data_IF_679007249424
#
_entry.id   IF_679007249424
#
_cell.length_a   1.000
_cell.length_b   1.000
_cell.length_c   1.000
_cell.angle_alpha   90.00
_cell.angle_beta   90.00
_cell.angle_gamma   90.00
#
_symmetry.space_group_name_H-M   'P 1'
#
loop_
_entity.id
_entity.type
_entity.pdbx_description
1 polymer ?
#
# COMPACT_ATOMS: atom_id res chain seq x y z
N UNK A 1 -68.92 -9.92 34.65
CA UNK A 1 -69.06 -10.80 33.54
C UNK A 1 -68.85 -9.89 32.22
N UNK A 2 -69.68 -8.95 32.29
CA UNK A 2 -69.31 -7.82 30.69
C UNK A 2 -68.06 -8.03 30.53
N UNK A 3 -67.34 -6.68 31.59
CA UNK A 3 -66.21 -6.47 31.46
C UNK A 3 -65.16 -7.43 31.10
N UNK A 4 -65.67 -8.67 31.58
CA UNK A 4 -64.36 -9.91 31.44
C UNK A 4 -64.26 -10.65 29.52
N UNK A 5 -66.15 -10.38 29.48
CA UNK A 5 -66.04 -10.81 28.03
C UNK A 5 -65.65 -9.77 26.82
N UNK A 6 -65.49 -7.89 27.59
CA UNK A 6 -64.83 -7.24 26.79
C UNK A 6 -63.18 -7.24 26.21
N UNK A 7 -62.48 -7.85 27.22
CA UNK A 7 -61.10 -7.80 27.75
C UNK A 7 -61.12 -9.20 26.74
N UNK A 8 -61.24 -10.15 26.87
CA UNK A 8 -61.59 -11.06 26.40
C UNK A 8 -61.60 -10.71 24.36
N UNK A 9 -62.44 -10.47 24.20
CA UNK A 9 -63.24 -10.00 23.00
C UNK A 9 -62.12 -8.94 22.34
N UNK A 10 -61.50 -7.68 23.08
CA UNK A 10 -59.92 -7.11 22.60
C UNK A 10 -58.95 -7.82 22.93
N UNK A 11 -58.63 -8.79 23.50
CA UNK A 11 -57.55 -9.68 23.19
C UNK A 11 -57.81 -10.62 22.32
N UNK A 12 -58.44 -11.30 22.03
CA UNK A 12 -58.55 -11.90 21.15
C UNK A 12 -58.30 -11.05 19.33
N UNK A 13 -59.12 -10.13 19.40
CA UNK A 13 -59.17 -9.02 18.47
C UNK A 13 -57.61 -8.56 18.13
N UNK A 14 -56.99 -7.93 19.31
CA UNK A 14 -55.57 -8.04 19.39
C UNK A 14 -54.52 -9.24 18.68
N UNK A 15 -54.66 -10.43 19.23
CA UNK A 15 -54.00 -11.77 19.01
C UNK A 15 -54.69 -11.75 17.67
N UNK A 16 -55.49 -12.32 17.25
CA UNK A 16 -55.80 -11.92 15.48
C UNK A 16 -55.94 -11.30 14.68
N UNK A 17 -55.93 -10.11 14.99
CA UNK A 17 -55.91 -8.99 13.58
C UNK A 17 -54.31 -8.34 14.13
N UNK A 18 -53.62 -8.40 15.15
CA UNK A 18 -52.70 -7.88 15.81
C UNK A 18 -52.35 -6.77 15.98
N UNK A 19 -50.77 -5.55 15.99
CA UNK A 19 -50.44 -4.66 16.08
C UNK A 19 -49.94 -4.23 14.67
N UNK A 20 -50.72 -3.15 14.27
CA UNK A 20 -49.90 -2.80 12.69
C UNK A 20 -50.43 -3.33 11.91
N UNK A 21 -51.19 -4.45 11.75
CA UNK A 21 -51.66 -5.73 10.60
C UNK A 21 -50.45 -6.53 10.40
N UNK A 22 -49.86 -6.77 11.91
CA UNK A 22 -49.47 -8.08 11.71
C UNK A 22 -50.14 -8.90 13.31
N UNK A 23 -50.04 -10.00 12.77
CA UNK A 23 -50.55 -11.17 13.96
C UNK A 23 -49.29 -11.35 15.10
N UNK A 24 -50.12 -11.55 16.24
CA UNK A 24 -49.45 -11.67 17.58
C UNK A 24 -48.34 -12.67 17.59
N UNK A 25 -48.95 -14.36 16.69
CA UNK A 25 -47.77 -14.92 16.27
C UNK A 25 -47.09 -14.49 15.77
N UNK A 26 -46.92 -14.18 14.44
CA UNK A 26 -46.00 -13.58 13.83
C UNK A 26 -44.72 -13.07 14.45
N UNK A 27 -45.20 -11.77 15.35
CA UNK A 27 -44.49 -11.18 15.96
C UNK A 27 -43.14 -12.39 16.70
N UNK A 28 -44.34 -12.68 17.75
CA UNK A 28 -43.81 -13.73 18.41
C UNK A 28 -42.98 -14.86 17.96
N UNK A 29 -43.26 -15.66 16.94
CA UNK A 29 -42.22 -16.28 16.44
C UNK A 29 -40.72 -16.19 15.69
N UNK A 30 -41.41 -14.17 15.37
CA UNK A 30 -39.88 -13.72 14.92
C UNK A 30 -39.23 -13.21 15.82
N UNK A 31 -39.89 -12.97 17.18
CA UNK A 31 -38.60 -12.76 18.21
C UNK A 31 -38.16 -13.96 18.81
N UNK A 32 -39.12 -15.08 19.26
CA UNK A 32 -37.51 -16.78 18.99
C UNK A 32 -36.85 -16.60 18.15
N UNK A 33 -36.63 -16.29 16.94
CA UNK A 33 -36.24 -16.79 16.03
C UNK A 33 -34.81 -15.53 16.34
N UNK A 34 -34.85 -14.72 16.47
CA UNK A 34 -33.81 -13.71 16.79
C UNK A 34 -33.16 -13.76 17.69
N UNK A 35 -34.28 -14.48 19.20
CA UNK A 35 -33.36 -14.29 20.23
C UNK A 35 -32.27 -16.11 20.55
N UNK A 36 -33.24 -16.71 19.51
CA UNK A 36 -32.30 -17.82 19.07
C UNK A 36 -31.42 -17.73 18.90
N UNK A 37 -30.73 -16.94 17.50
CA UNK A 37 -29.58 -16.34 17.18
C UNK A 37 -28.78 -15.79 18.11
N UNK A 38 -29.54 -14.79 18.85
CA UNK A 38 -28.51 -14.03 19.58
C UNK A 38 -27.83 -14.81 20.72
N UNK A 39 -29.05 -15.91 21.64
CA UNK A 39 -28.16 -16.38 22.30
C UNK A 39 -27.19 -17.81 21.49
N UNK A 40 -27.18 -17.94 20.52
CA UNK A 40 -26.20 -19.30 20.23
C UNK A 40 -25.80 -18.44 19.34
N UNK A 41 -24.92 -17.12 19.10
CA UNK A 41 -23.67 -15.73 18.69
C UNK A 41 -22.52 -16.63 19.09
N UNK A 42 -22.24 -16.95 20.59
CA UNK A 42 -20.95 -17.22 21.37
C UNK A 42 -21.07 -18.90 21.10
N UNK A 43 -21.73 -19.52 20.36
CA UNK A 43 -21.42 -21.02 19.80
C UNK A 43 -20.87 -20.98 18.39
N UNK A 44 -21.87 -20.13 17.26
CA UNK A 44 -21.40 -20.34 16.48
C UNK A 44 -20.22 -19.42 16.49
N UNK A 45 -19.69 -18.33 16.76
CA UNK A 45 -18.57 -17.79 16.55
C UNK A 45 -17.09 -18.73 16.97
N UNK A 46 -17.47 -19.54 18.18
CA UNK A 46 -16.44 -20.43 18.70
C UNK A 46 -16.39 -21.46 18.04
N UNK A 47 -17.57 -22.10 16.91
CA UNK A 47 -16.80 -23.11 15.64
C UNK A 47 -16.38 -22.42 14.71
N UNK A 48 -16.80 -21.32 14.55
CA UNK A 48 -16.13 -20.66 12.98
C UNK A 48 -14.36 -20.17 13.68
N UNK A 49 -14.27 -19.86 14.39
CA UNK A 49 -13.04 -19.86 15.22
C UNK A 49 -12.32 -21.07 15.28
N UNK A 50 -12.90 -21.79 15.64
CA UNK A 50 -11.99 -23.69 15.83
C UNK A 50 -11.72 -24.22 14.87
N UNK A 51 -12.54 -23.56 13.37
CA UNK A 51 -12.29 -24.27 12.23
C UNK A 51 -11.23 -23.16 11.42
N UNK A 52 -11.19 -21.88 11.54
CA UNK A 52 -10.07 -21.29 11.22
C UNK A 52 -9.00 -21.09 11.80
N UNK A 53 -8.52 -21.41 13.10
CA UNK A 53 -7.45 -21.80 13.85
C UNK A 53 -6.85 -23.37 13.37
N UNK A 54 -7.96 -24.35 13.14
CA UNK A 54 -6.97 -25.74 12.50
C UNK A 54 -6.66 -25.23 11.25
N UNK A 55 -6.80 -24.21 10.40
CA UNK A 55 -6.61 -24.16 9.04
C UNK A 55 -5.14 -23.38 9.31
N UNK A 56 -5.24 -22.27 10.43
CA UNK A 56 -3.93 -21.24 10.68
C UNK A 56 -2.99 -22.12 11.58
N UNK A 57 -3.39 -23.07 12.17
CA UNK A 57 -2.42 -24.17 13.02
C UNK A 57 -1.18 -24.79 12.11
N UNK A 58 -1.42 -24.55 10.81
CA UNK A 58 -0.28 -25.25 10.03
C UNK A 58 0.76 -24.20 9.79
N UNK A 59 0.90 -23.34 10.48
CA UNK A 59 1.58 -21.97 9.89
C UNK A 59 2.03 -21.11 11.33
N UNK A 60 3.36 -21.50 11.43
CA UNK A 60 3.93 -20.89 12.73
C UNK A 60 3.94 -19.38 13.36
N UNK A 61 3.02 -18.76 12.75
CA UNK A 61 3.23 -17.41 13.07
C UNK A 61 2.49 -16.55 14.05
N UNK A 62 2.70 -16.23 15.14
CA UNK A 62 1.63 -14.81 15.75
C UNK A 62 0.53 -14.11 15.34
N UNK A 63 1.04 -14.05 13.61
CA UNK A 63 -0.04 -13.59 13.45
C UNK A 63 -1.50 -14.02 13.56
N UNK A 64 -1.61 -15.33 13.89
CA UNK A 64 -2.56 -16.02 13.40
C UNK A 64 -3.39 -15.62 14.74
N UNK A 65 -2.58 -16.14 15.77
CA UNK A 65 -3.43 -15.91 16.86
C UNK A 65 -4.22 -14.31 17.01
N UNK A 66 -3.64 -13.38 16.46
CA UNK A 66 -4.29 -12.06 16.63
C UNK A 66 -5.19 -12.01 15.52
N UNK A 67 -4.77 -12.85 14.14
CA UNK A 67 -6.41 -12.41 13.51
C UNK A 67 -7.39 -13.08 14.17
N UNK A 68 -7.47 -14.46 15.13
CA UNK A 68 -8.78 -15.02 15.76
C UNK A 68 -9.06 -13.71 16.75
N UNK A 69 -8.11 -13.13 17.60
CA UNK A 69 -8.46 -12.21 18.65
C UNK A 69 -9.29 -11.38 18.22
N UNK A 70 -9.36 -10.67 16.51
CA UNK A 70 -9.60 -9.77 16.39
C UNK A 70 -10.90 -9.49 15.69
N UNK A 71 -10.90 -10.69 15.12
CA UNK A 71 -11.69 -11.70 14.73
C UNK A 71 -13.46 -12.41 15.53
N UNK A 72 -13.13 -11.98 17.29
CA UNK A 72 -14.17 -12.61 17.50
C UNK A 72 -15.08 -11.64 18.18
N UNK A 73 -15.33 -10.39 18.12
CA UNK A 73 -16.13 -9.21 17.89
C UNK A 73 -17.03 -9.39 16.80
N UNK A 74 -16.64 -9.10 15.63
CA UNK A 74 -17.63 -9.55 14.02
C UNK A 74 -18.10 -10.51 14.09
N UNK A 75 -16.91 -11.63 14.21
CA UNK A 75 -17.79 -13.48 14.36
C UNK A 75 -19.08 -13.24 15.15
N UNK A 76 -18.96 -12.99 16.23
CA UNK A 76 -20.74 -12.68 17.05
C UNK A 76 -21.65 -11.89 16.93
N UNK A 77 -20.88 -10.84 16.20
CA UNK A 77 -22.21 -9.78 15.77
C UNK A 77 -22.91 -11.06 14.32
N UNK A 78 -21.88 -11.81 13.67
CA UNK A 78 -22.23 -12.47 12.48
C UNK A 78 -24.01 -13.29 12.54
N UNK A 79 -24.02 -13.99 13.67
CA UNK A 79 -25.64 -14.72 13.59
C UNK A 79 -26.38 -13.60 14.07
N UNK A 80 -26.32 -12.21 14.88
CA UNK A 80 -27.22 -11.76 15.58
C UNK A 80 -27.74 -11.08 13.94
N UNK A 81 -26.78 -10.64 12.84
CA UNK A 81 -27.33 -10.19 11.45
C UNK A 81 -28.48 -10.51 10.59
N UNK A 82 -27.64 -12.29 10.97
CA UNK A 82 -28.41 -13.34 9.91
C UNK A 82 -29.95 -13.76 10.84
N UNK A 83 -29.82 -14.05 12.12
CA UNK A 83 -31.12 -13.83 13.29
C UNK A 83 -31.51 -12.66 12.84
N UNK A 84 -31.96 -11.57 12.65
CA UNK A 84 -32.11 -10.48 12.19
C UNK A 84 -32.92 -10.21 10.80
N UNK A 85 -32.32 -10.78 9.71
CA UNK A 85 -32.24 -11.06 8.63
C UNK A 85 -33.76 -12.05 8.33
N UNK A 86 -33.69 -12.87 9.20
CA UNK A 86 -34.56 -14.55 9.18
C UNK A 86 -35.52 -13.61 9.55
N UNK A 87 -35.49 -13.26 11.19
CA UNK A 87 -36.93 -12.83 11.88
C UNK A 87 -37.45 -11.81 11.47
N UNK A 88 -37.02 -10.84 10.45
CA UNK A 88 -37.45 -9.71 9.91
C UNK A 88 -38.35 -10.03 8.34
N UNK A 89 -37.51 -11.48 7.83
CA UNK A 89 -38.31 -11.97 6.70
C UNK A 89 -39.00 -12.47 6.89
N UNK A 90 -39.58 -13.43 8.22
CA UNK A 90 -40.76 -13.78 8.49
C UNK A 90 -42.22 -13.03 9.11
N UNK A 91 -41.82 -11.45 9.30
CA UNK A 91 -43.08 -10.87 9.68
C UNK A 91 -43.67 -10.73 8.22
N UNK A 92 -44.76 -10.46 7.71
CA UNK A 92 -45.64 -10.43 6.65
C UNK A 92 -45.99 -8.72 6.90
N UNK A 93 -45.37 -7.47 6.42
CA UNK A 93 -45.63 -6.55 7.00
C UNK A 93 -46.15 -5.81 5.62
N UNK A 94 -46.84 -4.24 5.74
CA UNK A 94 -47.14 -3.57 4.65
C UNK A 94 -45.33 -3.30 4.11
N UNK A 95 -45.95 -2.79 1.93
CA UNK A 95 -44.41 -2.71 1.86
C UNK A 95 -44.05 -1.25 2.06
N UNK A 96 -44.54 -0.59 3.05
CA UNK A 96 -43.71 0.49 3.67
C UNK A 96 -43.03 0.07 4.54
N UNK A 97 -43.14 -0.69 5.40
CA UNK A 97 -42.92 -1.41 6.89
C UNK A 97 -41.61 -2.53 6.35
N UNK A 98 -41.69 -3.28 5.31
CA UNK A 98 -40.94 -3.74 4.73
C UNK A 98 -39.73 -3.52 4.25
N UNK A 99 -39.78 -2.25 3.54
CA UNK A 99 -39.05 -1.21 3.05
C UNK A 99 -37.93 -1.12 3.98
N UNK A 100 -38.80 -0.29 5.19
CA UNK A 100 -38.04 0.10 5.85
C UNK A 100 -37.18 -1.52 6.97
N UNK A 101 -37.67 -2.60 6.90
CA UNK A 101 -36.91 -3.46 7.56
C UNK A 101 -35.82 -3.91 6.56
N UNK A 102 -36.30 -3.51 5.41
CA UNK A 102 -34.71 -4.29 4.30
C UNK A 102 -33.95 -2.99 4.47
N UNK A 103 -33.99 -1.86 4.70
CA UNK A 103 -32.97 -0.78 4.54
C UNK A 103 -32.16 -1.11 6.18
N UNK A 104 -32.56 -1.42 6.94
CA UNK A 104 -32.23 -1.84 8.49
C UNK A 104 -31.25 -3.10 8.04
N UNK A 105 -31.66 -4.34 7.42
CA UNK A 105 -31.38 -5.31 7.08
C UNK A 105 -29.86 -4.70 6.45
N UNK A 106 -30.07 -4.21 5.17
CA UNK A 106 -28.44 -4.08 4.85
C UNK A 106 -27.84 -3.05 5.43
N UNK A 107 -28.34 -2.16 6.60
CA UNK A 107 -27.25 -1.43 7.02
C UNK A 107 -26.37 -1.96 8.06
N UNK A 108 -26.97 -3.27 8.60
CA UNK A 108 -26.59 -4.05 9.27
C UNK A 108 -25.54 -4.86 9.15
N UNK A 109 -26.14 -5.39 7.57
CA UNK A 109 -24.60 -6.17 6.76
C UNK A 109 -23.76 -5.28 6.52
N UNK A 110 -23.72 -3.92 6.27
CA UNK A 110 -23.12 -2.73 5.99
C UNK A 110 -22.40 -2.92 6.78
N UNK A 111 -22.63 -2.49 7.76
CA UNK A 111 -21.92 -2.61 9.45
C UNK A 111 -21.34 -3.25 9.39
N UNK A 112 -21.23 -4.78 9.38
CA UNK A 112 -20.27 -6.27 9.84
C UNK A 112 -19.42 -6.11 8.72
N UNK A 113 -19.79 -5.99 7.39
CA UNK A 113 -18.72 -5.79 6.40
C UNK A 113 -17.53 -4.89 6.65
N UNK A 114 -17.98 -3.37 7.51
CA UNK A 114 -16.89 -2.62 7.24
C UNK A 114 -16.19 -2.77 8.48
N UNK A 115 -16.97 -3.65 9.67
CA UNK A 115 -16.64 -3.74 10.79
C UNK A 115 -15.40 -4.83 10.71
N UNK A 116 -15.85 -6.03 9.80
CA UNK A 116 -14.92 -6.98 9.91
C UNK A 116 -13.67 -6.12 8.94
N UNK A 117 -13.98 -5.61 7.90
CA UNK A 117 -12.46 -4.93 7.23
C UNK A 117 -11.93 -3.72 8.17
N UNK A 118 -12.61 -3.24 8.82
CA UNK A 118 -11.69 -2.45 9.93
C UNK A 118 -10.91 -3.39 11.34
N UNK A 119 -11.80 -4.25 11.82
CA UNK A 119 -10.67 -5.83 12.54
C UNK A 119 -9.08 -5.88 11.74
N UNK A 120 -9.52 -6.39 10.23
CA UNK A 120 -8.29 -7.00 9.61
C UNK A 120 -7.13 -5.96 9.70
N UNK A 121 -7.31 -4.95 9.50
CA UNK A 121 -6.35 -4.11 9.71
C UNK A 121 -5.31 -4.09 10.37
N UNK A 122 -5.43 -4.81 12.01
CA UNK A 122 -4.72 -5.07 12.83
C UNK A 122 -3.66 -5.69 12.72
N UNK A 123 -4.38 -7.45 12.06
CA UNK A 123 -3.12 -8.32 12.10
C UNK A 123 -2.14 -7.69 10.88
N UNK A 124 -2.81 -6.80 9.81
CA UNK A 124 -1.73 -6.62 8.78
C UNK A 124 -0.63 -5.69 9.52
N UNK A 125 -0.81 -5.05 10.35
CA UNK A 125 0.22 -4.57 11.03
C UNK A 125 1.38 -5.33 11.79
N UNK A 126 0.91 -6.96 11.76
CA UNK A 126 1.93 -7.67 12.61
C UNK A 126 2.95 -7.93 11.03
N UNK A 127 2.05 -7.85 9.71
CA UNK A 127 3.40 -8.82 8.52
C UNK A 127 3.90 -7.43 8.28
N UNK A 128 3.82 -6.08 8.59
CA UNK A 128 4.55 -5.23 8.28
C UNK A 128 5.81 -4.91 9.28
N UNK A 129 5.15 -5.59 10.64
CA UNK A 129 6.02 -5.82 11.66
C UNK A 129 7.73 -6.07 11.67
N UNK A 130 6.82 -7.30 11.33
CA UNK A 130 8.27 -8.16 10.72
C UNK A 130 9.42 -7.36 9.36
N UNK A 131 8.83 -6.39 8.87
CA UNK A 131 10.12 -5.07 8.20
C UNK A 131 10.18 -4.22 8.96
N UNK A 132 10.20 -4.09 10.33
CA UNK A 132 10.72 -2.99 11.61
C UNK A 132 11.83 -2.59 10.91
N UNK A 133 13.08 -3.58 10.94
CA UNK A 133 14.14 -3.46 10.39
C UNK A 133 14.65 -2.19 9.75
N UNK A 134 13.65 -1.78 8.77
CA UNK A 134 13.76 -0.64 7.59
C UNK A 134 12.68 0.35 7.88
N UNK A 135 11.75 0.15 8.25
CA UNK A 135 10.53 1.03 8.72
C UNK A 135 10.72 1.69 10.31
N UNK A 136 10.24 2.94 10.10
CA UNK A 136 10.09 3.02 11.72
C UNK A 136 8.48 2.76 12.44
N UNK A 137 8.52 2.74 13.64
CA UNK A 137 7.09 2.05 13.92
C UNK A 137 6.24 3.62 14.31
N UNK A 138 6.43 4.95 14.23
CA UNK A 138 5.66 6.04 14.10
C UNK A 138 4.89 6.11 12.88
N UNK A 139 5.70 5.65 11.72
CA UNK A 139 4.94 5.28 9.81
C UNK A 139 3.99 4.46 10.11
N UNK A 140 4.46 3.68 10.66
CA UNK A 140 3.50 2.13 10.58
C UNK A 140 2.13 2.16 10.96
N UNK A 141 2.32 3.38 12.42
CA UNK A 141 1.31 3.30 13.52
C UNK A 141 0.27 4.70 12.64
N UNK A 142 1.08 5.55 12.11
CA UNK A 142 0.18 6.39 11.15
C UNK A 142 0.07 5.75 10.59
N UNK A 143 0.36 5.10 9.38
CA UNK A 143 -0.72 4.11 8.28
C UNK A 143 -1.72 3.59 8.63
N UNK A 144 -1.65 2.92 9.54
CA UNK A 144 -3.08 2.18 9.77
C UNK A 144 -4.24 2.87 10.99
N UNK A 145 -3.99 4.10 12.00
CA UNK A 145 -4.54 4.97 11.83
C UNK A 145 -5.17 5.41 10.61
N UNK A 146 -5.02 6.09 9.53
CA UNK A 146 -5.21 6.45 8.48
C UNK A 146 -5.58 5.37 7.21
N UNK A 147 -5.29 4.19 7.95
CA UNK A 147 -6.63 3.09 7.00
C UNK A 147 -7.89 2.73 7.90
N UNK A 148 -7.77 3.10 9.35
CA UNK A 148 -8.77 2.85 10.13
C UNK A 148 -9.43 3.76 10.09
N UNK A 149 -9.54 5.13 9.64
CA UNK A 149 -10.06 6.45 9.64
C UNK A 149 -11.04 5.93 8.05
N UNK A 150 -9.93 5.75 7.20
CA UNK A 150 -10.76 5.51 5.55
C UNK A 150 -11.93 4.59 5.55
N UNK A 151 -11.40 3.50 6.21
CA UNK A 151 -12.66 2.27 6.46
C UNK A 151 -13.51 2.72 7.08
N UNK A 152 -13.68 3.89 8.50
CA UNK A 152 -14.99 4.51 9.17
C UNK A 152 -15.52 5.13 8.26
N UNK A 153 -15.00 6.17 7.29
CA UNK A 153 -15.42 7.34 6.27
C UNK A 153 -16.30 6.30 5.13
N UNK A 154 -15.88 5.21 5.01
CA UNK A 154 -15.69 4.56 3.75
C UNK A 154 -17.53 3.92 4.38
N UNK A 155 -17.61 2.74 5.10
CA UNK A 155 -18.65 2.42 6.03
C UNK A 155 -20.10 3.89 6.24
N UNK A 156 -19.56 4.65 6.49
CA UNK A 156 -20.43 5.77 7.34
C UNK A 156 -21.22 6.38 5.93
N UNK A 157 -20.69 6.51 4.71
CA UNK A 157 -20.66 6.77 3.68
C UNK A 157 -21.69 5.84 2.90
N UNK A 158 -21.33 4.61 3.22
CA UNK A 158 -22.49 3.54 2.66
C UNK A 158 -23.46 3.27 2.60
N UNK A 159 -23.20 3.77 4.09
CA UNK A 159 -25.02 3.89 5.34
C UNK A 159 -25.81 4.92 5.04
N UNK A 160 -24.89 5.96 4.60
CA UNK A 160 -25.87 7.25 4.09
C UNK A 160 -26.19 7.11 3.03
N UNK A 161 -25.65 6.02 2.44
CA UNK A 161 -26.30 6.09 0.81
C UNK A 161 -27.40 5.45 0.56
N UNK A 162 -27.50 3.79 1.59
CA UNK A 162 -28.75 3.37 1.58
C UNK A 162 -29.96 4.36 2.05
N UNK A 163 -29.72 4.94 3.23
CA UNK A 163 -30.65 5.50 4.01
C UNK A 163 -31.19 7.02 2.57
N UNK A 164 -30.75 6.85 1.74
CA UNK A 164 -31.06 7.79 0.47
C UNK A 164 -30.38 9.39 0.68
N UNK A 165 -29.39 9.29 1.36
CA UNK A 165 -28.76 10.68 1.44
C UNK A 165 -28.28 10.73 0.71
N UNK A 166 -27.66 11.90 -0.06
CA UNK A 166 -27.38 12.38 -1.32
C UNK A 166 -25.46 12.30 -1.25
N UNK A 167 -24.69 11.11 -1.30
CA UNK A 167 -23.55 11.19 -0.66
C UNK A 167 -22.78 11.62 -1.87
N UNK A 168 -22.87 12.30 -3.17
CA UNK A 168 -21.90 12.61 -4.22
C UNK A 168 -21.33 13.53 -3.91
N UNK A 169 -21.51 14.08 -3.10
CA UNK A 169 -20.58 16.16 -2.84
C UNK A 169 -19.60 15.32 -1.82
N UNK A 170 -19.96 14.33 -1.19
CA UNK A 170 -18.78 13.93 0.10
C UNK A 170 -17.31 12.88 -0.74
N UNK A 171 -18.08 11.92 -1.53
CA UNK A 171 -16.84 11.49 -2.17
C UNK A 171 -16.65 12.40 -3.50
N UNK A 172 -16.74 13.38 -3.70
CA UNK A 172 -16.56 14.43 -4.53
C UNK A 172 -15.42 15.02 -3.77
N UNK A 173 -15.45 15.33 -2.66
CA UNK A 173 -14.70 15.99 -1.44
C UNK A 173 -13.44 15.28 -1.51
N UNK A 174 -13.92 13.96 -0.75
CA UNK A 174 -12.93 13.18 -1.04
C UNK A 174 -12.05 12.93 -1.78
N UNK A 175 -12.41 12.75 -3.13
CA UNK A 175 -11.78 12.72 -4.44
C UNK A 175 -10.98 14.04 -4.66
N UNK A 176 -11.18 15.22 -4.38
CA UNK A 176 -10.99 16.40 -4.26
C UNK A 176 -9.26 16.22 -3.50
N UNK A 177 -9.51 15.71 -1.67
CA UNK A 177 -8.46 15.77 -0.42
C UNK A 177 -7.99 14.89 -1.90
N UNK A 178 -8.07 13.75 -2.23
CA UNK A 178 -7.20 12.78 -2.63
C UNK A 178 -6.13 12.96 -4.17
N UNK A 179 -6.38 14.47 -4.51
CA UNK A 179 -5.82 14.76 -5.58
C UNK A 179 -4.96 15.98 -4.95
N UNK A 180 -4.90 15.96 -3.88
CA UNK A 180 -3.96 17.34 -2.62
C UNK A 180 -3.29 16.47 -1.96
N UNK A 181 -3.31 15.27 -1.75
CA UNK A 181 -2.89 14.45 -1.18
C UNK A 181 -1.59 13.70 -2.14
N UNK A 182 -2.24 13.02 -3.35
CA UNK A 182 -1.29 13.27 -4.66
C UNK A 182 -0.38 13.89 -5.00
N UNK A 183 -0.72 15.13 -4.90
CA UNK A 183 0.09 16.22 -5.25
C UNK A 183 1.14 16.49 -4.09
N UNK A 184 0.73 16.26 -2.96
CA UNK A 184 1.74 16.57 -2.22
C UNK A 184 2.66 15.56 -1.77
N UNK A 185 2.36 14.42 -2.89
CA UNK A 185 3.53 13.03 -2.56
C UNK A 185 3.88 12.79 -4.01
N UNK A 186 4.00 13.50 -5.05
CA UNK A 186 4.26 13.39 -6.07
C UNK A 186 5.56 13.05 -6.21
N UNK A 187 6.46 14.12 -5.67
CA UNK A 187 8.02 13.59 -5.23
C UNK A 187 8.42 12.91 -5.05
N UNK A 188 7.59 11.90 -4.21
CA UNK A 188 7.68 10.30 -3.27
C UNK A 188 7.64 9.24 -4.54
N UNK A 189 6.75 9.23 -5.29
CA UNK A 189 6.49 8.50 -5.87
C UNK A 189 7.39 8.77 -7.57
N UNK A 190 7.63 10.28 -8.18
CA UNK A 190 9.06 9.99 -9.15
C UNK A 190 10.09 9.62 -8.71
N UNK A 191 10.21 9.34 -7.72
CA UNK A 191 12.07 8.61 -6.66
C UNK A 191 11.61 7.59 -6.74
N UNK A 192 10.59 6.71 -6.39
CA UNK A 192 10.29 5.72 -6.58
C UNK A 192 10.25 5.18 -8.05
N UNK A 193 9.69 5.69 -8.66
CA UNK A 193 9.49 4.81 -10.12
C UNK A 193 10.96 5.17 -10.87
N UNK A 194 12.09 6.63 -10.35
CA UNK A 194 13.28 6.23 -10.82
C UNK A 194 14.15 5.42 -10.49
N UNK A 195 13.86 5.78 -9.05
CA UNK A 195 14.70 3.96 -8.25
C UNK A 195 14.49 2.97 -8.82
N UNK A 196 13.11 2.39 -9.68
CA UNK A 196 12.68 1.28 -10.31
C UNK A 196 13.47 0.89 -11.89
N UNK A 197 13.31 2.16 -12.35
CA UNK A 197 13.95 2.27 -13.71
C UNK A 197 15.90 2.22 -13.40
N UNK A 198 16.36 2.88 -12.63
CA UNK A 198 17.49 2.53 -12.76
C UNK A 198 18.01 1.32 -12.51
N UNK A 199 16.84 0.73 -11.61
CA UNK A 199 17.11 -0.92 -11.26
C UNK A 199 17.17 -2.01 -12.76
N UNK A 200 15.68 -1.87 -13.40
CA UNK A 200 15.54 -2.20 -14.41
C UNK A 200 15.93 -2.48 -15.54
N UNK A 201 16.60 -0.78 -15.97
CA UNK A 201 17.51 -0.81 -17.04
C UNK A 201 19.27 -0.74 -16.82
N UNK A 202 19.44 -0.52 -15.31
CA UNK A 202 20.94 -1.42 -15.02
C UNK A 202 21.84 0.18 -15.47
N UNK A 203 20.68 1.18 -15.60
CA UNK A 203 21.78 2.45 -15.87
C UNK A 203 23.10 2.36 -14.99
N UNK A 204 23.28 2.34 -13.84
CA UNK A 204 24.21 1.92 -12.86
C UNK A 204 24.37 0.86 -12.12
N UNK A 205 25.00 0.41 -11.76
CA UNK A 205 24.99 -0.99 -10.77
C UNK A 205 25.99 -0.36 -8.88
N UNK A 206 25.56 -1.12 -8.20
CA UNK A 206 26.44 -0.52 -6.79
C UNK A 206 27.80 -0.76 -7.31
N UNK A 207 28.95 -0.28 -6.86
CA UNK A 207 30.54 0.02 -7.15
C UNK A 207 30.83 0.21 -8.38
N UNK A 208 29.60 1.32 -9.04
CA UNK A 208 29.91 1.37 -10.11
C UNK A 208 30.55 2.98 -10.06
N UNK A 209 31.87 3.45 -10.28
CA UNK A 209 32.07 5.05 -10.70
C UNK A 209 31.17 6.02 -11.84
N UNK A 210 30.47 7.03 -11.51
CA UNK A 210 29.55 7.86 -11.98
C UNK A 210 30.02 8.71 -12.12
N UNK A 211 30.20 10.06 -13.05
CA UNK A 211 29.14 11.09 -12.79
C UNK A 211 27.96 11.52 -13.11
N UNK A 212 27.02 12.35 -12.88
CA UNK A 212 26.25 13.24 -12.91
C UNK A 212 26.56 14.73 -13.22
N UNK A 213 26.64 15.17 -13.65
CA UNK A 213 27.09 16.71 -13.68
C UNK A 213 26.23 17.45 -13.38
N UNK A 214 26.66 18.50 -12.25
CA UNK A 214 26.36 19.50 -11.35
C UNK A 214 25.73 18.63 -9.85
N UNK A 215 25.92 17.31 -10.04
CA UNK A 215 24.88 16.79 -9.27
C UNK A 215 26.23 16.12 -8.03
N UNK A 216 26.88 15.07 -8.70
CA UNK A 216 27.92 14.28 -7.74
C UNK A 216 28.67 13.05 -8.52
N UNK A 217 30.16 13.25 -8.50
CA UNK A 217 30.77 12.18 -8.69
C UNK A 217 31.80 11.67 -7.91
N UNK A 218 31.36 10.16 -8.00
CA UNK A 218 31.57 9.20 -7.18
C UNK A 218 31.53 7.90 -7.52
N UNK A 219 31.85 6.93 -6.26
CA UNK A 219 31.03 5.43 -6.20
C UNK A 219 29.78 5.03 -5.73
N UNK A 220 28.84 4.42 -6.42
CA UNK A 220 27.94 4.25 -5.94
C UNK A 220 27.78 3.17 -4.47
N UNK A 221 28.05 3.65 -3.25
CA UNK A 221 26.89 2.44 -2.53
C UNK A 221 26.22 1.86 -1.89
N UNK A 222 24.92 2.52 -2.65
CA UNK A 222 23.48 1.71 -2.39
C UNK A 222 22.52 2.63 -3.18
N UNK A 223 21.46 1.43 -3.39
CA UNK A 223 20.62 2.66 -4.57
C UNK A 223 19.35 1.35 -3.62
N UNK A 224 19.32 3.05 -2.68
CA UNK A 224 17.72 3.19 -1.94
C UNK A 224 16.30 3.48 -3.05
N UNK A 225 15.35 3.34 -1.91
CA UNK A 225 13.76 3.59 -2.67
C UNK A 225 13.51 4.84 -2.78
N UNK A 226 14.18 6.24 -2.23
CA UNK A 226 13.97 7.52 -2.81
C UNK A 226 15.01 8.39 -3.05
N UNK A 227 16.28 7.54 -2.93
CA UNK A 227 17.61 8.06 -2.96
C UNK A 227 18.54 7.33 -3.28
N UNK A 228 19.58 7.14 -4.26
CA UNK A 228 20.77 6.63 -4.12
C UNK A 228 21.94 7.12 -3.46
N UNK A 229 22.60 6.53 -2.50
CA UNK A 229 24.05 7.00 -1.90
C UNK A 229 25.45 6.63 -2.53
N UNK A 230 25.68 7.65 -3.05
CA UNK A 230 27.26 7.94 -4.06
C UNK A 230 28.28 8.29 -2.78
N UNK A 231 29.29 7.87 -2.93
CA UNK A 231 30.37 8.06 -1.85
C UNK A 231 31.60 8.67 -3.01
N UNK A 232 31.65 10.29 -2.97
CA UNK A 232 32.98 10.61 -3.57
C UNK A 232 34.40 10.54 -3.69
N UNK A 233 35.10 11.01 -4.15
CA UNK A 233 36.95 10.90 -3.70
C UNK A 233 37.56 11.09 -2.93
N UNK A 234 36.58 12.20 -2.19
CA UNK A 234 36.77 12.80 -0.85
C UNK A 234 36.57 11.81 0.27
N UNK A 235 36.13 10.91 0.15
CA UNK A 235 35.22 9.97 0.99
C UNK A 235 33.62 10.34 2.05
N UNK A 236 33.50 11.87 0.92
CA UNK A 236 32.02 12.31 1.64
C UNK A 236 30.68 11.22 1.19
N UNK A 237 29.94 10.95 1.71
CA UNK A 237 28.59 10.62 1.05
C UNK A 237 27.84 11.35 1.03
N UNK A 238 27.10 11.43 -0.55
CA UNK A 238 26.33 12.08 -1.08
C UNK A 238 25.50 11.66 -1.33
N UNK A 239 23.44 11.89 -0.58
CA UNK A 239 22.50 11.33 -1.12
C UNK A 239 22.32 11.38 -1.87
N UNK A 240 21.87 11.26 -3.16
CA UNK A 240 21.04 12.16 -4.74
C UNK A 240 19.89 11.36 -4.58
N UNK A 241 18.55 12.10 -4.73
CA UNK A 241 17.43 11.86 -5.41
C UNK A 241 17.39 10.96 -6.51
N UNK A 242 16.93 9.55 -6.57
CA UNK A 242 16.54 8.85 -7.77
C UNK A 242 16.08 9.85 -9.12
N UNK A 243 15.21 10.63 -8.60
CA UNK A 243 14.72 11.07 -9.74
C UNK A 243 15.84 12.23 -10.86
N UNK A 244 16.77 12.72 -10.14
CA UNK A 244 18.16 13.13 -10.93
C UNK A 244 18.62 12.68 -11.31
N UNK A 245 18.86 11.41 -11.20
CA UNK A 245 19.37 10.38 -12.30
C UNK A 245 18.56 9.60 -13.05
N UNK A 246 17.01 9.80 -12.90
CA UNK A 246 16.69 9.89 -14.40
C UNK A 246 16.31 10.80 -15.39
N UNK A 247 16.91 12.08 -14.95
CA UNK A 247 16.26 13.08 -15.65
C UNK A 247 17.68 13.69 -16.19
N UNK A 248 18.81 13.41 -15.80
CA UNK A 248 20.25 14.01 -15.98
C UNK A 248 21.11 12.86 -17.07
N UNK A 249 21.88 13.07 -17.70
CA UNK A 249 22.88 12.36 -18.43
C UNK A 249 23.39 11.85 -17.13
N UNK A 250 24.07 10.20 -16.85
CA UNK A 250 24.47 9.90 -16.05
C UNK A 250 25.56 8.95 -17.09
N UNK A 251 26.86 10.11 -16.75
CA UNK A 251 28.09 8.83 -17.75
C UNK A 251 28.90 7.92 -16.14
N UNK A 252 28.72 6.34 -16.80
CA UNK A 252 29.26 5.52 -15.78
C UNK A 252 31.03 5.42 -16.04
N UNK A 253 31.65 5.91 -15.57
CA UNK A 253 32.98 5.27 -16.01
C UNK A 253 33.66 3.77 -15.83
N UNK A 254 32.76 2.93 -15.09
CA UNK A 254 32.77 1.59 -14.76
C UNK A 254 33.00 0.86 -16.41
N UNK A 255 32.32 1.60 -17.00
CA UNK A 255 31.69 0.63 -18.17
C UNK A 255 32.30 1.18 -19.58
N UNK A 256 33.43 1.87 -19.27
CA UNK A 256 34.60 2.38 -20.43
C UNK A 256 34.92 1.57 -20.96
N UNK A 257 35.43 1.06 -22.22
CA UNK A 257 35.84 0.05 -22.59
C UNK A 257 37.60 0.73 -22.72
N UNK A 258 37.33 2.14 -22.79
CA UNK A 258 38.99 2.50 -23.08
C UNK A 258 39.23 3.50 -22.41
N UNK A 259 39.99 3.86 -21.46
CA UNK A 259 40.36 5.55 -21.39
C UNK A 259 41.10 6.43 -22.00
N UNK A 260 40.64 7.57 -22.67
CA UNK A 260 41.09 8.74 -23.27
C UNK A 260 42.05 9.41 -22.40
N UNK A 261 43.23 8.85 -22.93
CA UNK A 261 44.48 10.06 -22.23
C UNK A 261 45.32 10.63 -23.43
N UNK A 262 44.83 12.06 -22.88
CA UNK A 262 45.48 13.30 -23.32
C UNK A 262 46.40 13.95 -22.33
N UNK A 263 47.14 14.25 -22.77
CA UNK A 263 48.40 15.11 -22.26
C UNK A 263 48.98 16.23 -23.19
N UNK A 264 49.06 17.20 -22.51
CA UNK A 264 49.79 18.61 -23.44
C UNK A 264 51.19 18.30 -22.74
N UNK A 265 52.20 18.32 -23.70
CA UNK A 265 53.53 18.12 -23.14
C UNK A 265 54.26 19.66 -23.74
N UNK A 266 54.59 20.64 -22.59
CA UNK A 266 55.35 21.73 -22.56
C UNK A 266 56.53 21.83 -23.27
N UNK A 267 57.25 22.11 -23.58
CA UNK A 267 58.56 21.75 -24.42
C UNK A 267 58.84 23.52 -24.68
N UNK A 268 60.47 23.58 -24.26
CA UNK A 268 60.92 24.88 -24.28
C UNK A 268 60.93 25.55 -25.44
N UNK A 269 61.21 26.91 -25.86
CA UNK A 269 60.87 27.75 -26.82
C UNK A 269 61.59 27.62 -27.93
N UNK A 270 63.18 26.91 -27.54
CA UNK A 270 64.84 26.40 -28.02
C UNK A 270 64.66 25.26 -28.44
N UNK A 271 63.47 24.24 -28.42
CA UNK A 271 63.48 23.23 -29.36
C UNK A 271 63.19 23.22 -30.46
N UNK A 272 64.39 23.05 -31.38
CA UNK A 272 64.50 23.32 -32.88
C UNK A 272 63.38 21.80 -33.09
N UNK A 273 63.06 22.04 -35.13
CA UNK A 273 62.30 21.19 -35.95
C UNK A 273 62.41 19.80 -35.67
N UNK A 274 63.75 19.59 -35.71
CA UNK A 274 64.48 17.92 -35.91
C UNK A 274 64.21 17.63 -34.20
N UNK A 275 64.07 18.32 -33.23
CA UNK A 275 63.90 17.74 -32.19
C UNK A 275 62.90 17.66 -31.57
N UNK A 276 61.71 18.39 -31.86
CA UNK A 276 60.51 17.72 -32.38
C UNK A 276 60.04 16.51 -33.01
N UNK A 277 60.50 16.50 -34.03
CA UNK A 277 60.25 15.35 -34.67
C UNK A 277 60.69 13.89 -34.09
N UNK A 278 61.35 14.35 -33.34
CA UNK A 278 62.45 12.96 -32.56
C UNK A 278 61.63 12.51 -31.81
N UNK A 279 61.31 13.68 -30.74
CA UNK A 279 60.33 13.68 -29.58
C UNK A 279 58.94 12.72 -30.15
N UNK A 280 58.94 13.51 -30.77
CA UNK A 280 57.44 12.61 -31.30
C UNK A 280 57.71 11.23 -31.73
N UNK A 281 58.61 11.10 -32.81
CA UNK A 281 58.71 9.59 -32.87
C UNK A 281 59.31 8.50 -31.61
N UNK A 282 60.16 8.61 -31.09
CA UNK A 282 60.05 8.38 -29.55
C UNK A 282 58.81 8.12 -29.06
N UNK A 283 58.17 9.11 -28.46
CA UNK A 283 56.90 9.25 -27.96
C UNK A 283 55.84 7.74 -28.73
N UNK A 284 56.05 8.22 -30.55
CA UNK A 284 55.21 6.95 -31.04
C UNK A 284 55.32 5.72 -30.63
N UNK A 285 56.89 5.29 -30.97
CA UNK A 285 57.53 4.37 -30.71
C UNK A 285 57.30 3.72 -29.43
N UNK A 286 57.30 4.20 -28.16
CA UNK A 286 56.82 4.54 -26.94
C UNK A 286 55.36 3.67 -27.09
N UNK A 287 54.44 4.26 -27.51
CA UNK A 287 52.62 3.99 -27.35
C UNK A 287 52.91 2.69 -28.44
N UNK A 288 53.61 2.51 -28.96
CA UNK A 288 53.64 1.43 -30.27
C UNK A 288 53.87 -0.12 -29.67
N UNK A 289 55.09 0.20 -28.48
CA UNK A 289 55.70 -1.08 -28.17
C UNK A 289 54.80 -1.64 -26.37
N UNK A 290 54.60 -0.54 -26.29
CA UNK A 290 53.48 -0.87 -24.73
C UNK A 290 52.29 -1.31 -25.21
N UNK A 291 51.93 -2.46 -24.48
CA UNK A 291 50.92 -3.39 -24.29
C UNK A 291 49.67 -3.35 -23.74
N UNK A 292 49.61 -1.84 -22.91
CA UNK A 292 48.79 -1.32 -22.14
C UNK A 292 48.20 0.17 -22.91
N UNK A 293 48.73 -0.05 -23.95
CA UNK A 293 47.80 1.11 -25.29
C UNK A 293 46.81 -0.25 -26.22
N UNK A 294 45.46 0.42 -26.47
CA UNK A 294 44.57 -0.24 -27.26
C UNK A 294 45.20 0.38 -28.65
N UNK A 295 45.38 -0.69 -29.54
CA UNK A 295 46.02 -0.63 -31.03
C UNK A 295 45.41 -1.12 -31.59
N UNK A 296 43.75 -1.16 -31.16
CA UNK A 296 43.00 -1.85 -32.24
C UNK A 296 41.56 -0.81 -33.16
N UNK A 297 41.02 -0.96 -33.97
CA UNK A 297 40.29 -0.29 -34.96
C UNK A 297 39.36 0.72 -33.82
N UNK A 298 38.92 0.39 -32.43
CA UNK A 298 38.25 1.01 -32.07
C UNK A 298 38.74 2.34 -31.27
N UNK A 299 40.27 1.94 -31.04
CA UNK A 299 40.78 2.68 -30.39
C UNK A 299 42.05 3.96 -31.15
N UNK A 300 42.35 4.85 -31.56
CA UNK A 300 43.01 5.69 -32.33
C UNK A 300 43.78 6.12 -31.53
N UNK A 301 45.32 6.43 -31.62
CA UNK A 301 46.39 7.24 -30.96
C UNK A 301 46.85 8.10 -31.94
N UNK A 302 47.43 9.15 -31.45
CA UNK A 302 48.33 10.27 -32.47
C UNK A 302 48.89 10.97 -31.67
N UNK A 303 50.09 11.11 -31.93
CA UNK A 303 51.15 12.57 -31.35
C UNK A 303 51.27 13.19 -32.65
N UNK A 304 50.68 14.94 -31.91
CA UNK A 304 50.52 16.25 -32.76
C UNK A 304 51.80 16.99 -32.17
N UNK A 305 52.34 17.90 -33.27
CA UNK A 305 53.19 18.67 -32.74
C UNK A 305 52.57 19.92 -33.51
#
# INVERSE_FOLDING_TARGET
>A
MESFNSFNKLFLDVWNNGVFGINATDIIISLVIFLFFYLLRRLIARFILNRLTLIVTKTTTKIDDTVIDVLDGPLKFFPVVIGFFIASSYLDLSDQNQNFLDLLNRSLITIFIFWLLHQLIIPFSYVIKNFESKISKPLVDWTLKGLKILVIVLGTVAILELWGIRVGPVIAGLGLFGVAVALGAQDLFKNLISGIMILMEKRFTVGDVILVSGEVEGVVEQIGFRSTLVRRFDSTPVMVPNYKFAEQSVTNYTRRHHRRIRWLIGLEYRTTIDQLKNIRSQINSLIEDEKDFAKNENASYYVRI
#
